data_IF_262076105144
#
_entry.id   IF_262076105144
#
_cell.length_a   1.000
_cell.length_b   1.000
_cell.length_c   1.000
_cell.angle_alpha   90.00
_cell.angle_beta   90.00
_cell.angle_gamma   90.00
#
_symmetry.space_group_name_H-M   'P 1'
#
loop_
_entity.id
_entity.type
_entity.pdbx_description
1 polymer ?
#
# COMPACT_ATOMS: atom_id res chain seq x y z
N UNK A 1 63.03 -4.31 31.04
CA UNK A 1 63.52 -2.87 31.51
C UNK A 1 63.20 -1.98 30.26
N UNK A 2 62.88 -0.71 29.62
CA UNK A 2 62.29 -0.15 28.35
C UNK A 2 62.33 -1.41 26.96
N UNK A 3 60.84 -0.57 26.73
CA UNK A 3 60.42 0.39 25.81
C UNK A 3 60.83 0.03 24.27
N UNK A 4 59.92 -0.78 23.63
CA UNK A 4 60.09 -0.69 21.78
C UNK A 4 58.51 0.12 21.29
N UNK A 5 57.86 1.04 21.28
CA UNK A 5 56.55 1.42 20.58
C UNK A 5 57.08 1.51 18.89
N UNK A 6 56.27 0.21 18.62
CA UNK A 6 56.13 -0.04 17.22
C UNK A 6 54.45 0.48 16.47
N UNK A 7 54.25 1.84 16.29
CA UNK A 7 52.70 1.80 15.53
C UNK A 7 53.26 1.48 14.45
N UNK A 8 52.31 0.94 13.18
CA UNK A 8 52.31 0.75 12.49
C UNK A 8 50.93 1.55 11.74
N UNK A 9 51.00 2.27 10.94
CA UNK A 9 49.73 2.92 10.04
C UNK A 9 49.27 2.00 9.10
N UNK A 10 48.37 2.05 9.09
CA UNK A 10 47.26 2.19 7.54
C UNK A 10 47.64 1.01 6.56
N UNK A 11 46.91 -0.06 5.93
CA UNK A 11 45.94 -0.49 4.97
C UNK A 11 44.99 -0.68 5.16
N UNK A 12 44.24 0.85 4.24
CA UNK A 12 42.83 0.54 3.33
C UNK A 12 42.75 -0.30 2.61
N UNK A 13 42.32 -1.27 3.46
CA UNK A 13 41.12 -2.10 2.49
C UNK A 13 40.02 -1.91 2.25
N UNK A 14 40.05 -1.18 0.99
CA UNK A 14 38.24 -1.46 0.07
C UNK A 14 38.06 -2.18 0.44
N UNK A 15 37.01 -2.78 1.63
CA UNK A 15 36.52 -3.77 1.35
C UNK A 15 34.91 -3.53 1.07
N UNK A 16 34.79 -3.51 -0.13
CA UNK A 16 33.36 -3.36 -1.03
C UNK A 16 32.67 -3.94 0.21
N UNK A 17 31.09 -2.94 0.12
CA UNK A 17 30.47 -3.23 0.73
C UNK A 17 29.40 -4.68 -0.06
N UNK A 18 28.66 -5.57 1.09
CA UNK A 18 28.17 -6.89 0.84
C UNK A 18 27.05 -5.86 -0.40
N UNK A 19 27.11 -6.45 -1.76
CA UNK A 19 26.31 -6.56 -2.73
C UNK A 19 24.29 -6.66 -1.89
N UNK A 20 24.06 -6.94 -0.78
CA UNK A 20 22.74 -6.85 -0.17
C UNK A 20 22.60 -5.72 0.50
N UNK A 21 23.57 -4.92 0.59
CA UNK A 21 23.52 -3.01 0.87
C UNK A 21 22.88 -1.99 -0.06
N UNK A 22 23.00 -2.32 -1.51
CA UNK A 22 23.05 -1.86 -2.89
C UNK A 22 21.08 -1.44 -3.01
N UNK A 23 20.33 -2.25 -2.27
CA UNK A 23 19.11 -2.37 -2.73
C UNK A 23 18.30 -1.88 -1.58
N UNK A 24 18.23 -0.90 -0.73
CA UNK A 24 18.13 -0.79 0.35
C UNK A 24 18.69 1.28 0.21
N UNK A 25 19.33 1.71 -0.52
CA UNK A 25 19.50 2.84 -0.89
C UNK A 25 18.73 3.98 -1.76
N UNK A 26 17.23 3.05 -2.50
CA UNK A 26 16.21 3.19 -3.66
C UNK A 26 14.81 3.18 -2.91
N UNK A 27 14.94 2.50 -1.53
CA UNK A 27 13.53 2.18 -0.47
C UNK A 27 13.12 3.21 -0.69
N UNK A 28 12.79 4.17 -1.22
CA UNK A 28 11.29 4.59 -1.21
C UNK A 28 10.15 3.80 -0.45
N UNK A 29 10.08 3.78 1.05
CA UNK A 29 9.55 2.77 1.73
C UNK A 29 8.43 3.21 1.72
N UNK A 30 7.84 2.58 0.93
CA UNK A 30 5.77 2.73 0.52
C UNK A 30 5.73 3.02 1.72
N UNK A 31 4.95 3.55 2.27
CA UNK A 31 4.17 3.66 4.05
C UNK A 31 2.88 2.83 3.63
N UNK A 32 2.82 2.07 3.91
CA UNK A 32 1.74 1.28 4.37
C UNK A 32 0.69 1.23 5.28
N UNK A 33 -0.42 1.30 5.63
CA UNK A 33 -1.12 1.66 6.29
C UNK A 33 -2.20 1.07 6.29
N UNK A 34 -2.39 0.34 7.96
CA UNK A 34 -3.63 -0.81 8.14
C UNK A 34 -5.26 0.36 8.14
N UNK A 35 -6.00 -0.45 7.67
CA UNK A 35 -7.48 0.31 7.59
C UNK A 35 -9.04 -0.83 7.03
N UNK A 36 -10.13 -0.81 6.88
CA UNK A 36 -11.12 -0.96 6.58
C UNK A 36 -11.60 -1.17 5.03
N UNK A 37 -12.22 -2.18 4.30
CA UNK A 37 -12.68 -1.64 3.35
C UNK A 37 -14.09 -2.26 3.55
N UNK A 38 -15.17 -1.75 3.10
CA UNK A 38 -16.91 -1.59 3.16
C UNK A 38 -17.43 -1.72 1.63
N UNK A 39 -18.29 -2.32 0.76
CA UNK A 39 -18.94 -2.39 0.12
C UNK A 39 -20.48 -2.07 0.34
N UNK A 40 -21.60 -1.45 -0.62
CA UNK A 40 -22.62 -1.40 -0.18
C UNK A 40 -23.39 -1.24 -1.14
N UNK A 41 -24.72 -0.98 -1.17
CA UNK A 41 -25.35 -0.86 -2.52
C UNK A 41 -25.20 -2.17 -3.63
N UNK A 42 -25.84 -3.12 -2.73
CA UNK A 42 -25.20 -4.90 -3.85
C UNK A 42 -23.70 -4.56 -4.16
N UNK A 43 -22.30 -4.24 -3.96
CA UNK A 43 -21.27 -4.27 -4.32
C UNK A 43 -21.03 -3.25 -5.28
N UNK A 44 -21.98 -2.34 -5.27
CA UNK A 44 -21.66 -0.92 -6.68
C UNK A 44 -20.72 0.34 -6.11
N UNK A 45 -20.76 0.26 -4.70
CA UNK A 45 -20.22 1.51 -4.10
C UNK A 45 -19.36 0.93 -2.64
N UNK A 46 -18.16 1.32 -2.91
CA UNK A 46 -16.85 1.05 -2.01
C UNK A 46 -16.49 2.19 -0.93
N UNK A 47 -16.52 2.16 0.38
CA UNK A 47 -15.81 2.96 1.20
C UNK A 47 -14.75 2.05 2.10
N UNK A 48 -13.10 2.44 1.82
CA UNK A 48 -12.34 2.08 2.69
C UNK A 48 -11.33 3.21 3.28
N UNK A 49 -11.28 2.89 4.56
CA UNK A 49 -11.05 4.15 5.57
C UNK A 49 -9.69 3.74 6.00
N UNK A 50 -8.60 4.52 6.26
CA UNK A 50 -7.46 4.20 6.59
C UNK A 50 -7.00 5.17 7.51
N UNK A 51 -6.09 4.85 8.40
CA UNK A 51 -5.70 5.84 9.18
C UNK A 51 -4.17 6.19 8.84
N UNK A 52 -3.86 7.62 8.04
CA UNK A 52 -2.00 7.62 7.56
C UNK A 52 -1.63 9.12 8.75
N UNK A 53 -1.00 8.75 8.98
CA UNK A 53 -0.06 9.82 10.11
C UNK A 53 -1.33 10.40 11.52
N UNK A 54 -1.65 9.48 11.40
CA UNK A 54 -2.87 10.02 12.39
C UNK A 54 -4.57 11.06 12.13
N UNK A 55 -3.88 11.11 10.64
CA UNK A 55 -5.52 11.73 9.59
C UNK A 55 -6.20 10.60 9.36
N UNK A 56 -7.22 10.33 9.38
CA UNK A 56 -8.36 9.45 8.98
C UNK A 56 -8.51 9.62 7.34
N UNK A 57 -8.28 9.03 6.41
CA UNK A 57 -8.31 9.14 4.66
C UNK A 57 -9.28 8.06 4.15
N UNK A 58 -10.48 8.41 3.89
CA UNK A 58 -11.69 7.46 3.24
C UNK A 58 -11.48 7.67 2.32
N UNK A 59 -11.66 6.60 1.20
CA UNK A 59 -11.59 6.14 0.10
C UNK A 59 -13.30 6.02 -0.38
N UNK A 60 -14.13 6.98 -0.98
CA UNK A 60 -15.15 6.66 -1.57
C UNK A 60 -15.35 6.54 -3.18
N UNK A 61 -15.36 4.91 -3.27
CA UNK A 61 -15.77 5.09 -5.11
C UNK A 61 -16.99 4.07 -5.20
N UNK A 62 -16.79 3.98 -6.35
CA UNK A 62 -18.27 3.01 -7.39
C UNK A 62 -17.65 2.18 -8.03
N UNK A 63 -17.91 0.52 -8.62
CA UNK A 63 -17.24 -0.42 -8.95
C UNK A 63 -18.06 -0.69 -10.26
N UNK A 64 -17.89 -0.58 -11.59
CA UNK A 64 -18.45 -0.52 -12.75
C UNK A 64 -17.71 -1.56 -12.98
N UNK A 65 -18.05 -3.01 -13.33
CA UNK A 65 -19.43 -3.89 -13.35
C UNK A 65 -19.41 -3.95 -11.74
N UNK A 66 -20.63 -4.11 -10.64
CA UNK A 66 -20.66 -4.34 -9.52
C UNK A 66 -20.26 -5.55 -9.09
N UNK A 67 -19.31 -5.88 -7.79
CA UNK A 67 -18.29 -6.99 -7.62
C UNK A 67 -19.33 -7.78 -6.40
N UNK A 68 -20.59 -7.07 -5.89
CA UNK A 68 -21.11 -7.77 -4.76
C UNK A 68 -20.64 -7.43 -3.43
N UNK A 69 -21.36 -7.45 -2.76
CA UNK A 69 -21.07 -7.65 -0.98
C UNK A 69 -19.90 -7.94 -0.33
N UNK A 70 -19.16 -7.12 -0.29
CA UNK A 70 -17.44 -7.29 0.80
C UNK A 70 -17.34 -6.71 1.49
N UNK A 71 -16.95 -7.23 2.08
CA UNK A 71 -16.84 -6.41 3.93
C UNK A 71 -14.65 -7.13 4.54
N UNK A 72 -13.84 -6.50 4.38
CA UNK A 72 -13.08 -6.48 5.54
C UNK A 72 -12.22 -5.71 6.31
N UNK A 73 -11.73 -5.81 7.68
CA UNK A 73 -11.66 -5.03 8.56
C UNK A 73 -9.64 -5.05 8.45
N UNK A 74 -9.05 -6.30 7.12
CA UNK A 74 -7.48 -6.15 7.02
C UNK A 74 -7.51 -5.10 6.01
N UNK A 75 -7.46 -4.32 5.40
CA UNK A 75 -7.32 -3.56 4.17
C UNK A 75 -5.69 -2.87 4.71
N UNK A 76 -5.26 -2.88 3.13
CA UNK A 76 -3.57 -2.57 3.75
C UNK A 76 -3.68 -1.17 2.64
N UNK A 77 -3.14 -0.27 2.59
CA UNK A 77 -3.20 0.60 1.78
C UNK A 77 -1.56 0.87 1.52
N UNK A 78 -0.92 0.83 0.68
CA UNK A 78 0.27 0.78 -0.10
C UNK A 78 0.27 2.48 -0.92
N UNK A 79 0.68 3.22 0.37
CA UNK A 79 1.46 4.72 -1.24
C UNK A 79 2.55 4.98 -1.07
N UNK A 80 3.04 5.70 -1.99
CA UNK A 80 3.87 6.53 -1.93
C UNK A 80 4.51 7.79 -1.59
N UNK A 81 3.61 8.71 -1.55
CA UNK A 81 2.96 10.11 -1.05
C UNK A 81 1.43 10.18 -0.38
N UNK A 82 1.51 11.17 0.72
CA UNK A 82 0.00 11.47 0.88
C UNK A 82 -0.61 12.20 -0.03
N UNK A 83 -0.09 12.97 -0.90
CA UNK A 83 -0.69 13.96 -1.90
C UNK A 83 -0.99 12.83 -3.11
N UNK A 84 -0.78 11.64 -3.04
CA UNK A 84 -1.40 10.85 -3.92
C UNK A 84 -2.89 10.20 -3.37
N UNK A 85 -2.91 10.35 -2.22
CA UNK A 85 -4.22 10.35 -1.77
C UNK A 85 -5.24 11.01 -1.29
N UNK A 86 -5.05 12.37 -2.64
CA UNK A 86 -5.79 13.33 -2.54
C UNK A 86 -6.35 13.59 -4.25
N UNK A 87 -7.75 13.83 -4.08
CA UNK A 87 -8.50 14.03 -5.37
C UNK A 87 -9.30 12.66 -5.54
N UNK A 88 -10.26 13.13 -6.69
CA UNK A 88 -10.94 12.41 -7.25
C UNK A 88 -10.62 11.62 -8.08
N UNK A 89 -10.33 10.40 -8.71
CA UNK A 89 -9.33 9.46 -9.76
C UNK A 89 -10.02 8.27 -10.13
N UNK A 90 -9.71 8.26 -11.13
CA UNK A 90 -10.06 6.96 -11.91
C UNK A 90 -9.10 5.33 -10.91
N UNK A 91 -9.64 4.38 -10.67
CA UNK A 91 -8.93 3.40 -10.31
C UNK A 91 -9.53 1.59 -11.20
N UNK A 92 -8.72 0.71 -11.25
CA UNK A 92 -9.14 -0.58 -11.54
C UNK A 92 -8.61 -1.05 -10.47
N UNK A 93 -9.50 -2.56 -10.07
CA UNK A 93 -9.16 -3.42 -9.55
C UNK A 93 -9.38 -4.93 -10.20
N UNK A 94 -9.64 -5.69 -9.36
CA UNK A 94 -9.76 -7.18 -9.45
C UNK A 94 -10.34 -7.46 -8.40
N UNK A 95 -11.06 -8.30 -7.55
CA UNK A 95 -11.70 -9.13 -7.06
C UNK A 95 -11.56 -10.59 -7.13
N UNK A 96 -10.93 -11.45 -6.12
CA UNK A 96 -10.84 -12.71 -6.23
C UNK A 96 -11.43 -13.08 -5.55
N UNK A 97 -11.32 -14.41 -5.03
CA UNK A 97 -12.28 -15.38 -3.95
C UNK A 97 -11.91 -14.66 -2.67
N UNK A 98 -11.20 -14.24 -2.41
CA UNK A 98 -11.28 -13.79 -0.80
C UNK A 98 -10.12 -12.31 -1.13
N UNK A 99 -9.63 -12.05 -2.19
CA UNK A 99 -8.30 -10.85 -2.14
C UNK A 99 -9.19 -9.79 -3.14
N UNK A 100 -9.75 -8.71 -2.65
CA UNK A 100 -9.91 -7.69 -3.64
C UNK A 100 -8.08 -6.52 -3.18
N UNK A 101 -8.30 -6.29 -4.63
CA UNK A 101 -6.98 -5.42 -5.21
C UNK A 101 -7.40 -4.58 -5.61
N UNK A 102 -7.10 -2.99 -5.27
CA UNK A 102 -7.64 -2.22 -5.88
C UNK A 102 -6.31 -0.97 -6.31
N UNK A 103 -5.78 -0.95 -7.79
CA UNK A 103 -4.44 -0.06 -8.35
C UNK A 103 -5.54 1.11 -9.06
N UNK A 104 -5.07 2.53 -8.02
CA UNK A 104 -5.73 3.72 -8.35
C UNK A 104 -4.30 4.34 -9.19
N UNK A 105 -4.57 4.76 -10.59
CA UNK A 105 -3.63 5.54 -11.92
C UNK A 105 -3.11 6.16 -11.38
N UNK A 106 -2.94 6.73 -10.25
CA UNK A 106 -1.95 7.52 -9.72
C UNK A 106 -0.56 7.35 -8.56
N UNK A 107 -0.41 5.55 -8.52
CA UNK A 107 0.52 4.58 -7.73
C UNK A 107 0.02 4.24 -6.70
N UNK A 108 -1.24 4.85 -5.68
CA UNK A 108 -1.66 3.98 -4.27
C UNK A 108 -2.37 2.54 -4.88
N UNK A 109 -2.09 1.90 -3.88
CA UNK A 109 -2.39 0.50 -4.18
C UNK A 109 -3.16 0.22 -2.60
N UNK A 110 -4.62 -0.30 -3.19
CA UNK A 110 -5.14 -1.18 -2.04
C UNK A 110 -4.94 -2.72 -2.01
N UNK A 111 -4.90 -2.90 -0.67
CA UNK A 111 -5.08 -4.80 -0.95
C UNK A 111 -5.78 -4.80 0.47
N UNK A 112 -7.00 -5.91 0.30
CA UNK A 112 -7.67 -5.95 1.21
C UNK A 112 -7.75 -7.71 1.49
N UNK A 113 -8.19 -8.37 2.38
CA UNK A 113 -8.31 -9.60 2.60
C UNK A 113 -9.76 -9.52 3.20
N UNK A 114 -10.99 -10.85 2.53
CA UNK A 114 -11.60 -11.05 3.06
C UNK A 114 -11.97 -12.60 3.52
N UNK A 115 -12.39 -12.38 5.07
CA UNK A 115 -12.78 -14.14 5.37
C UNK A 115 -13.67 -14.85 4.50
N UNK A 116 -14.94 -13.68 3.87
CA UNK A 116 -15.90 -14.05 3.02
C UNK A 116 -15.59 -14.58 1.44
N UNK A 117 -15.94 -15.78 1.07
CA UNK A 117 -15.70 -15.85 -0.32
C UNK A 117 -16.54 -15.03 -0.80
N UNK A 118 -15.87 -14.05 -1.85
CA UNK A 118 -16.61 -12.98 -3.22
C UNK A 118 -16.74 -13.87 -4.12
N UNK A 119 -18.00 -13.59 -4.54
CA UNK A 119 -18.28 -14.08 -5.94
C UNK A 119 -19.31 -13.12 -6.82
N UNK A 120 -19.08 -12.84 -7.50
CA UNK A 120 -18.81 -13.26 -8.76
C UNK A 120 -16.86 -12.95 -8.83
N UNK A 121 -15.66 -13.74 -9.13
CA UNK A 121 -14.68 -12.68 -9.10
C UNK A 121 -14.69 -12.30 -10.81
N UNK A 122 -14.21 -10.93 -10.31
CA UNK A 122 -14.43 -10.08 -11.50
C UNK A 122 -13.38 -9.10 -12.03
N UNK A 123 -12.75 -8.04 -12.45
CA UNK A 123 -12.39 -6.64 -12.86
C UNK A 123 -13.14 -5.63 -12.89
N UNK A 124 -13.08 -5.17 -11.94
CA UNK A 124 -13.91 -3.58 -12.30
C UNK A 124 -13.36 -2.60 -12.38
N UNK A 125 -13.88 -1.49 -13.20
CA UNK A 125 -13.37 -0.20 -13.17
C UNK A 125 -14.26 0.51 -12.36
N UNK A 126 -13.70 1.85 -12.05
CA UNK A 126 -13.98 3.10 -11.26
C UNK A 126 -13.87 3.86 -10.86
N UNK A 127 -14.24 4.77 -10.57
CA UNK A 127 -13.68 6.94 -9.84
C UNK A 127 -13.83 6.40 -8.27
N UNK A 128 -13.55 6.92 -7.62
CA UNK A 128 -13.36 7.35 -6.55
C UNK A 128 -13.01 8.42 -5.87
N UNK A 129 -12.86 9.04 -4.98
CA UNK A 129 -12.48 10.16 -4.39
C UNK A 129 -11.69 9.91 -2.66
N UNK A 130 -10.76 10.50 -2.53
CA UNK A 130 -10.22 10.41 -1.21
C UNK A 130 -10.83 11.70 -0.20
N UNK A 131 -11.55 11.30 0.95
CA UNK A 131 -11.91 12.19 1.77
C UNK A 131 -11.13 12.33 3.04
N UNK A 132 -10.49 13.47 3.66
CA UNK A 132 -9.48 13.75 4.83
C UNK A 132 -10.56 14.31 6.27
N UNK A 133 -10.68 13.73 7.23
CA UNK A 133 -11.33 14.12 8.38
C UNK A 133 -10.65 14.20 9.57
#
# INVERSE_FOLDING_TARGET
>A
MYLGLSIFRTSTLYRLPPKKKLKELNKQTMPTTSGTVSSFDGGNKITATFVVDGVQCTFNGSFDPPVGDFNSYDAKLDYSDIRQLTTQREFRGKVSSQNLIIDTNNGPKITSHSDKPISPVSQFSGRGSWEHS
#
